data_IF_821834351972
#
_entry.id   IF_821834351972
#
_cell.length_a   1.000
_cell.length_b   1.000
_cell.length_c   1.000
_cell.angle_alpha   90.00
_cell.angle_beta   90.00
_cell.angle_gamma   90.00
#
_symmetry.space_group_name_H-M   'P 1'
#
loop_
_entity.id
_entity.type
_entity.pdbx_description
1 polymer ?
#
# COMPACT_ATOMS: atom_id res chain seq x y z
N UNK A 1 -13.09 3.12 -42.21
CA UNK A 1 -12.20 3.50 -41.24
C UNK A 1 -12.27 4.61 -40.21
N UNK A 2 -13.65 5.41 -40.47
CA UNK A 2 -13.85 6.30 -39.50
C UNK A 2 -14.56 6.07 -38.51
N UNK A 3 -15.41 4.81 -38.22
CA UNK A 3 -16.49 4.26 -37.96
C UNK A 3 -15.55 3.34 -36.46
N UNK A 4 -14.74 2.32 -36.66
CA UNK A 4 -13.97 2.28 -35.54
C UNK A 4 -13.83 3.19 -34.44
N UNK A 5 -12.97 4.13 -34.93
CA UNK A 5 -12.72 5.21 -33.95
C UNK A 5 -13.59 5.96 -33.19
N UNK A 6 -14.77 5.98 -33.47
CA UNK A 6 -16.23 6.60 -32.68
C UNK A 6 -16.79 5.10 -31.78
N UNK A 7 -16.76 4.29 -32.31
CA UNK A 7 -17.43 3.01 -31.90
C UNK A 7 -16.50 2.78 -30.31
N UNK A 8 -14.72 3.04 -30.50
CA UNK A 8 -13.77 2.99 -29.48
C UNK A 8 -13.88 4.24 -28.43
N UNK A 9 -14.50 5.34 -28.84
CA UNK A 9 -14.37 6.60 -28.24
C UNK A 9 -15.93 6.61 -27.41
N UNK A 10 -16.75 5.82 -27.87
CA UNK A 10 -18.17 5.75 -27.19
C UNK A 10 -18.13 5.18 -26.23
N UNK A 11 -17.37 3.48 -26.39
CA UNK A 11 -17.04 2.93 -24.73
C UNK A 11 -16.70 3.40 -23.42
N UNK A 12 -15.53 4.15 -23.82
CA UNK A 12 -14.93 4.69 -22.53
C UNK A 12 -15.84 5.83 -22.10
N UNK A 13 -16.68 6.58 -23.10
CA UNK A 13 -17.71 7.70 -22.54
C UNK A 13 -18.48 6.96 -21.73
N UNK A 14 -19.31 5.82 -22.60
CA UNK A 14 -20.61 5.47 -21.14
C UNK A 14 -19.55 4.48 -20.08
N UNK A 15 -18.58 3.84 -20.45
CA UNK A 15 -17.86 3.62 -19.07
C UNK A 15 -17.40 4.54 -17.85
N UNK A 16 -17.51 5.55 -17.90
CA UNK A 16 -17.24 6.83 -17.48
C UNK A 16 -18.34 7.87 -16.75
N UNK A 17 -19.27 7.23 -17.67
CA UNK A 17 -20.98 7.65 -17.19
C UNK A 17 -21.77 6.79 -16.39
N UNK A 18 -21.02 5.18 -16.71
CA UNK A 18 -21.86 4.20 -15.83
C UNK A 18 -21.34 4.32 -14.29
N UNK A 19 -19.86 4.95 -13.99
CA UNK A 19 -18.55 4.48 -13.38
C UNK A 19 -19.11 6.41 -12.67
N UNK A 20 -19.79 6.94 -12.78
CA UNK A 20 -20.18 8.09 -12.04
C UNK A 20 -21.58 7.88 -11.18
N UNK A 21 -22.31 6.79 -12.34
CA UNK A 21 -23.71 6.81 -11.66
C UNK A 21 -23.26 5.89 -10.57
N UNK A 22 -22.83 4.88 -10.46
CA UNK A 22 -21.99 4.14 -9.68
C UNK A 22 -21.54 4.96 -8.34
N UNK A 23 -20.49 5.80 -8.57
CA UNK A 23 -19.49 6.44 -7.34
C UNK A 23 -20.96 7.30 -6.71
N UNK A 24 -22.30 7.86 -6.98
CA UNK A 24 -23.10 8.28 -6.73
C UNK A 24 -24.35 7.44 -6.39
N UNK A 25 -24.26 6.42 -6.31
CA UNK A 25 -24.93 5.50 -5.23
C UNK A 25 -24.42 4.76 -4.22
N UNK A 26 -22.91 4.90 -4.46
CA UNK A 26 -22.05 4.97 -2.79
C UNK A 26 -22.11 5.47 -2.01
N UNK A 27 -22.53 5.10 -1.17
CA UNK A 27 -22.57 5.25 1.00
C UNK A 27 -21.44 6.11 1.14
N UNK A 28 -21.25 7.64 0.61
CA UNK A 28 -19.78 8.53 1.25
C UNK A 28 -19.90 8.42 2.58
N UNK A 29 -18.92 7.69 3.12
CA UNK A 29 -18.04 8.13 4.62
C UNK A 29 -18.53 9.70 5.39
N UNK A 30 -19.03 9.72 6.52
CA UNK A 30 -18.92 10.58 6.73
C UNK A 30 -17.93 11.34 7.25
N UNK A 31 -18.02 12.65 7.90
CA UNK A 31 -16.79 13.04 8.56
C UNK A 31 -15.75 12.22 9.84
N UNK A 32 -17.08 11.77 10.74
CA UNK A 32 -16.60 11.31 11.86
C UNK A 32 -15.99 9.73 11.58
N UNK A 33 -16.80 9.14 10.37
CA UNK A 33 -16.42 7.70 10.41
C UNK A 33 -15.34 7.62 9.56
N UNK A 34 -14.27 8.45 8.85
CA UNK A 34 -13.60 9.34 8.00
C UNK A 34 -12.30 9.48 8.63
N UNK A 35 -12.61 9.78 10.45
CA UNK A 35 -11.63 10.36 11.08
C UNK A 35 -11.37 8.78 12.08
N UNK A 36 -12.16 8.55 11.86
CA UNK A 36 -11.78 7.10 12.90
C UNK A 36 -11.19 6.03 12.11
N UNK A 37 -11.49 6.43 10.80
CA UNK A 37 -10.48 5.48 10.11
C UNK A 37 -9.60 5.46 9.64
N UNK A 38 -9.31 6.64 9.50
CA UNK A 38 -7.57 7.47 9.74
C UNK A 38 -6.88 7.65 10.63
N UNK A 39 -7.33 7.78 11.55
CA UNK A 39 -6.63 6.96 12.87
C UNK A 39 -6.53 6.05 13.52
N UNK A 40 -7.30 4.86 12.85
CA UNK A 40 -7.10 3.50 13.01
C UNK A 40 -5.88 2.96 12.32
N UNK A 41 -6.00 3.25 11.05
CA UNK A 41 -5.03 3.48 9.83
C UNK A 41 -3.56 3.88 9.58
N UNK A 42 -3.75 5.58 10.30
CA UNK A 42 -2.41 6.03 11.04
C UNK A 42 -1.68 5.30 12.36
N UNK A 43 -2.53 4.73 12.94
CA UNK A 43 -1.34 3.85 14.18
C UNK A 43 -0.95 2.98 13.48
N UNK A 44 -1.64 1.97 12.73
CA UNK A 44 -1.12 0.74 12.30
C UNK A 44 0.36 1.56 11.16
N UNK A 45 0.38 2.43 10.72
CA UNK A 45 1.40 2.60 9.46
C UNK A 45 2.33 2.98 10.59
N UNK A 46 2.05 3.73 11.95
CA UNK A 46 3.37 4.45 12.65
C UNK A 46 3.70 3.22 13.18
N UNK A 47 3.09 1.95 13.99
CA UNK A 47 3.06 0.83 14.41
C UNK A 47 4.35 0.05 13.29
N UNK A 48 4.11 -0.16 12.68
CA UNK A 48 4.63 -0.94 10.83
C UNK A 48 5.90 -0.23 10.54
N UNK A 49 5.98 1.08 10.48
CA UNK A 49 7.08 1.90 10.38
C UNK A 49 7.92 1.58 11.29
N UNK A 50 7.69 2.05 12.77
CA UNK A 50 8.45 2.21 14.13
C UNK A 50 9.17 0.28 14.10
N UNK A 51 8.61 -0.73 14.02
CA UNK A 51 9.02 -1.77 14.45
C UNK A 51 10.34 -2.45 12.58
N UNK A 52 9.99 -1.67 11.31
CA UNK A 52 10.32 -1.73 10.51
C UNK A 52 11.90 -0.96 10.87
N UNK A 53 11.89 0.01 11.30
CA UNK A 53 13.19 0.90 11.37
C UNK A 53 14.02 0.33 12.54
N UNK A 54 13.44 -0.38 13.92
CA UNK A 54 14.09 -0.74 14.61
C UNK A 54 15.10 -2.28 14.12
N UNK A 55 14.02 -2.88 13.90
CA UNK A 55 14.80 -4.23 12.64
C UNK A 55 15.86 -3.84 12.12
N UNK A 56 15.90 -2.61 11.59
CA UNK A 56 16.72 -2.16 10.22
C UNK A 56 18.07 -1.54 10.88
N UNK A 57 18.01 -0.76 12.17
CA UNK A 57 18.94 -0.27 13.18
C UNK A 57 19.93 -1.43 13.89
N UNK A 58 19.31 -2.24 13.98
CA UNK A 58 20.03 -3.76 15.31
C UNK A 58 20.45 -4.09 14.20
N UNK A 59 20.65 -4.46 12.74
CA UNK A 59 20.59 -5.11 11.64
C UNK A 59 22.16 -4.48 11.51
N UNK A 60 22.35 -3.37 11.21
CA UNK A 60 23.54 -2.73 11.14
C UNK A 60 24.71 -2.70 11.72
N UNK A 61 24.58 -2.60 13.48
CA UNK A 61 25.52 -3.18 14.93
C UNK A 61 25.92 -4.42 14.62
N UNK A 62 24.55 -5.37 14.81
CA UNK A 62 25.15 -7.35 14.68
C UNK A 62 25.87 -6.80 12.90
N UNK A 63 25.52 -6.50 11.96
CA UNK A 63 26.73 -6.94 11.33
C UNK A 63 28.20 -6.06 10.94
N UNK A 64 28.33 -4.94 11.75
CA UNK A 64 29.69 -4.65 12.20
C UNK A 64 30.54 -5.56 12.99
N UNK A 65 29.86 -6.15 14.12
CA UNK A 65 30.80 -6.71 15.30
C UNK A 65 30.99 -8.32 14.33
N UNK A 66 29.97 -9.28 13.67
CA UNK A 66 30.08 -10.28 12.80
C UNK A 66 31.34 -10.57 11.85
N UNK A 67 31.08 -8.92 11.36
CA UNK A 67 32.43 -8.85 10.39
C UNK A 67 34.05 -9.64 10.81
N UNK A 68 34.25 -9.63 12.37
CA UNK A 68 34.96 -9.96 13.02
C UNK A 68 35.06 -12.25 12.73
N UNK A 69 33.87 -12.44 12.49
CA UNK A 69 33.75 -14.12 12.10
C UNK A 69 32.75 -14.75 11.20
N UNK A 70 33.28 -14.42 10.25
CA UNK A 70 32.84 -15.25 8.67
C UNK A 70 32.01 -16.44 8.95
N UNK A 71 30.96 -16.76 10.00
CA UNK A 71 30.26 -17.82 9.40
C UNK A 71 28.66 -17.67 10.54
N UNK A 72 27.54 -17.03 9.87
CA UNK A 72 26.36 -17.94 9.80
C UNK A 72 25.45 -17.79 9.19
N UNK A 73 25.26 -18.75 8.18
CA UNK A 73 24.24 -18.68 7.14
C UNK A 73 22.61 -18.89 7.82
N UNK A 74 22.31 -18.66 8.86
CA UNK A 74 21.37 -19.11 9.60
C UNK A 74 19.99 -17.84 9.49
N UNK A 75 20.33 -16.40 9.48
CA UNK A 75 19.60 -15.73 9.28
C UNK A 75 18.57 -15.21 7.83
N UNK A 76 18.49 -16.13 6.86
CA UNK A 76 17.89 -15.62 5.78
C UNK A 76 16.76 -16.68 5.28
N UNK A 77 16.41 -17.93 6.40
CA UNK A 77 15.63 -18.57 6.60
C UNK A 77 14.11 -18.40 7.44
N UNK A 78 14.26 -17.03 7.76
CA UNK A 78 13.31 -16.97 8.68
C UNK A 78 12.29 -15.16 8.14
N UNK A 79 12.34 -15.41 6.56
CA UNK A 79 11.52 -14.14 6.13
C UNK A 79 11.12 -14.65 4.35
N UNK A 80 11.07 -16.27 4.56
CA UNK A 80 10.13 -16.46 3.58
C UNK A 80 8.67 -17.74 4.53
#
# INVERSE_FOLDING_TARGET
>A
MADTIKDLADYPQSFIREGTQFMNRCTKPNKKEYLQICRAVGLGVVIMGFIGYFVKLIHIPLRHIRFDMSLCPTLRQQTL
#
